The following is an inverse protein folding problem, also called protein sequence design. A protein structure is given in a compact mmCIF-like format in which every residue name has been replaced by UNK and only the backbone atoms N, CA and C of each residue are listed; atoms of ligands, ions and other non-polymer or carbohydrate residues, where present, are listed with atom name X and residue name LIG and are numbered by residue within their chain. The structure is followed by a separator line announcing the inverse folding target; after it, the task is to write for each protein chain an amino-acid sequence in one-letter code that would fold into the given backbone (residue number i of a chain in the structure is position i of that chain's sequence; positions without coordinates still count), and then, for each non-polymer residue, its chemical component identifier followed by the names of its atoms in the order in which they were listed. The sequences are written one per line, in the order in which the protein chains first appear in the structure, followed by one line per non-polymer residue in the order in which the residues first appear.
data_IF_869932188200
#
_entry.id   IF_869932188200
#
_cell.length_a   1.000
_cell.length_b   1.000
_cell.length_c   1.000
_cell.angle_alpha   90.00
_cell.angle_beta   90.00
_cell.angle_gamma   90.00
#
_symmetry.space_group_name_H-M   'P 1'
#
loop_
_entity.id
_entity.type
_entity.pdbx_description
1 polymer ?
#
# COMPACT_ATOMS: atom_id res chain seq x y z
N UNK A 1 39.39 -28.20 3.84
CA UNK A 1 38.14 -28.87 3.83
C UNK A 1 37.25 -27.82 4.41
N UNK A 2 36.79 -27.20 3.07
CA UNK A 2 35.39 -26.32 3.27
C UNK A 2 34.09 -26.63 2.89
N UNK A 3 33.24 -26.40 4.18
CA UNK A 3 31.84 -26.77 3.92
C UNK A 3 31.30 -25.35 3.48
N UNK A 4 31.12 -25.12 2.36
CA UNK A 4 29.92 -24.34 1.94
C UNK A 4 28.49 -24.82 2.18
N UNK A 5 28.28 -23.98 3.68
CA UNK A 5 27.04 -24.14 4.08
C UNK A 5 25.69 -23.68 2.78
N UNK A 6 25.30 -24.18 2.32
CA UNK A 6 24.34 -23.83 1.56
C UNK A 6 23.38 -22.83 2.35
N UNK A 7 23.58 -21.56 2.02
CA UNK A 7 22.61 -20.88 3.37
C UNK A 7 21.19 -20.66 1.96
N UNK A 8 20.30 -21.73 2.26
CA UNK A 8 18.63 -21.58 1.75
C UNK A 8 18.35 -19.85 1.90
N UNK A 9 18.67 -19.45 0.64
CA UNK A 9 17.81 -18.49 0.55
C UNK A 9 16.65 -17.98 0.55
N UNK A 10 16.29 -17.48 1.77
CA UNK A 10 14.78 -17.20 2.26
C UNK A 10 14.14 -16.77 1.46
N UNK A 11 12.89 -17.33 0.94
CA UNK A 11 12.22 -16.46 -0.56
C UNK A 11 11.90 -15.37 0.90
N UNK A 12 11.61 -14.17 0.33
CA UNK A 12 11.02 -12.86 1.02
C UNK A 12 9.67 -13.20 0.69
N UNK A 13 9.00 -13.06 1.46
CA UNK A 13 7.57 -13.29 1.79
C UNK A 13 6.42 -11.77 1.82
N UNK A 14 7.25 -10.42 1.92
CA UNK A 14 6.82 -9.37 1.73
C UNK A 14 7.81 -8.70 0.65
N UNK A 15 7.34 -7.49 0.04
CA UNK A 15 7.94 -6.61 -0.89
C UNK A 15 8.70 -6.13 0.24
N UNK A 16 8.56 -5.70 1.33
CA UNK A 16 9.70 -5.13 1.93
C UNK A 16 11.10 -5.84 2.69
N UNK A 17 10.56 -7.14 2.48
CA UNK A 17 11.77 -8.56 3.06
C UNK A 17 12.53 -8.34 1.91
N UNK A 18 12.57 -8.06 0.50
CA UNK A 18 13.14 -8.58 -0.90
C UNK A 18 14.58 -7.15 -1.01
N UNK A 19 15.51 -8.07 -1.19
CA UNK A 19 16.24 -7.31 -1.47
C UNK A 19 16.38 -6.02 -2.76
N UNK A 20 15.95 -4.94 -2.76
CA UNK A 20 16.01 -4.23 -4.14
C UNK A 20 17.63 -4.16 -4.48
N UNK A 21 17.69 -4.25 -5.91
CA UNK A 21 19.03 -3.74 -6.34
C UNK A 21 18.76 -3.34 -7.93
N UNK A 22 19.94 -2.15 -8.32
CA UNK A 22 20.58 -1.25 -9.27
C UNK A 22 21.32 -1.78 -10.03
N UNK A 23 21.91 -1.40 -11.10
CA UNK A 23 22.97 -1.89 -11.34
C UNK A 23 24.28 -1.32 -10.89
N UNK A 24 23.80 -0.80 -9.41
CA UNK A 24 24.94 -0.13 -8.97
C UNK A 24 25.11 -0.48 -7.44
N UNK A 25 24.37 -1.09 -6.66
CA UNK A 25 23.30 -1.13 -5.44
C UNK A 25 22.51 -1.94 -5.21
N UNK A 26 22.69 -2.61 -3.60
CA UNK A 26 21.57 -3.79 -3.10
C UNK A 26 20.86 -3.07 -1.61
N UNK A 27 19.68 -2.70 -1.89
CA UNK A 27 19.50 -1.72 -0.34
C UNK A 27 17.89 -2.32 -0.25
N UNK A 28 17.52 -2.03 1.20
CA UNK A 28 16.56 -1.91 2.00
C UNK A 28 16.29 -0.84 2.67
N UNK A 29 15.68 -0.20 2.17
CA UNK A 29 16.10 1.86 2.83
C UNK A 29 14.08 2.10 3.06
N UNK A 30 14.18 2.46 4.05
CA UNK A 30 12.71 2.30 4.72
C UNK A 30 12.91 3.22 5.73
N UNK A 31 11.98 4.72 6.04
CA UNK A 31 11.60 5.64 6.97
C UNK A 31 10.17 5.45 7.53
N UNK A 32 10.29 5.53 8.40
CA UNK A 32 8.47 6.23 8.98
C UNK A 32 8.60 7.75 9.18
N UNK A 33 8.03 8.39 8.26
CA UNK A 33 7.75 9.99 8.14
C UNK A 33 6.29 10.38 8.92
N UNK A 34 6.17 11.31 9.42
CA UNK A 34 5.20 11.89 9.65
C UNK A 34 5.21 13.49 9.54
N UNK A 35 3.83 14.10 9.50
CA UNK A 35 4.42 15.69 9.17
C UNK A 35 2.44 16.51 9.39
N UNK A 36 2.42 17.49 9.55
CA UNK A 36 1.46 18.04 10.15
C UNK A 36 0.50 18.92 8.98
N UNK A 37 -0.65 19.16 9.11
CA UNK A 37 -1.36 20.12 8.45
C UNK A 37 -0.89 21.44 8.88
N UNK A 38 -1.39 22.79 7.85
CA UNK A 38 -0.52 23.88 8.40
C UNK A 38 -0.92 24.56 9.57
N UNK A 39 -0.31 25.00 10.74
CA UNK A 39 -1.14 25.37 11.81
C UNK A 39 -1.79 24.31 12.81
N UNK A 40 -1.45 22.70 12.44
CA UNK A 40 -1.91 21.70 13.05
C UNK A 40 -3.73 21.77 12.79
N UNK A 41 -3.97 22.70 11.98
CA UNK A 41 -5.82 22.67 11.85
C UNK A 41 -6.36 21.07 10.92
N UNK A 42 -7.57 20.87 11.57
CA UNK A 42 -7.68 19.25 10.91
C UNK A 42 -8.56 19.28 9.82
N UNK A 43 -7.54 18.93 8.90
CA UNK A 43 -8.20 19.86 7.22
C UNK A 43 -8.54 18.26 6.55
N UNK A 44 -7.94 17.32 7.84
CA UNK A 44 -8.84 16.27 6.95
C UNK A 44 -10.13 15.40 7.22
N UNK A 45 -11.17 16.07 6.10
CA UNK A 45 -12.29 16.15 6.58
C UNK A 45 -12.73 14.78 5.39
N UNK A 46 -14.10 13.99 5.32
CA UNK A 46 -13.93 13.11 3.78
C UNK A 46 -13.73 13.22 3.06
N UNK A 47 -14.52 14.64 2.04
CA UNK A 47 -13.13 14.71 0.92
C UNK A 47 -12.33 14.70 1.26
N UNK A 48 -11.50 15.60 1.77
CA UNK A 48 -9.93 15.77 1.60
C UNK A 48 -9.50 14.54 2.27
N UNK A 49 -9.72 13.90 2.87
CA UNK A 49 -9.24 12.27 3.11
C UNK A 49 -9.57 11.28 1.87
N UNK A 50 -10.85 11.02 1.18
CA UNK A 50 -10.57 10.38 -0.14
C UNK A 50 -10.00 11.14 -1.43
N UNK A 51 -10.03 12.02 -1.58
CA UNK A 51 -8.85 12.63 -2.38
C UNK A 51 -7.56 12.31 -1.75
N UNK A 52 -6.92 12.47 -0.72
CA UNK A 52 -5.87 12.27 -0.55
C UNK A 52 -5.08 10.89 -0.74
N UNK A 53 -6.46 9.41 -0.43
CA UNK A 53 -6.14 8.03 -0.57
C UNK A 53 -6.08 8.18 -1.61
N UNK A 54 -6.60 8.91 -2.82
CA UNK A 54 -6.38 8.49 -4.50
C UNK A 54 -4.91 9.21 -4.63
N UNK A 55 -4.34 10.24 -4.23
CA UNK A 55 -3.62 11.15 -4.48
C UNK A 55 -1.97 10.39 -4.23
N UNK A 56 -2.18 9.84 -2.78
CA UNK A 56 -0.75 9.45 -2.16
C UNK A 56 -0.18 8.61 -2.72
N UNK A 57 -0.90 7.28 -3.54
CA UNK A 57 -0.01 6.11 -4.24
C UNK A 57 0.47 6.61 -5.90
N UNK A 58 -0.48 7.52 -6.18
CA UNK A 58 0.00 7.66 -7.47
C UNK A 58 1.04 8.77 -7.49
N UNK A 59 1.52 9.99 -6.17
CA UNK A 59 2.55 10.44 -5.98
C UNK A 59 4.20 9.65 -5.96
N UNK A 60 3.80 8.66 -4.55
CA UNK A 60 4.26 7.61 -4.81
C UNK A 60 5.17 7.00 -5.60
N UNK A 61 4.28 6.53 -6.58
CA UNK A 61 4.68 6.10 -7.94
C UNK A 61 5.78 6.85 -8.99
N UNK A 62 5.07 8.32 -8.90
CA UNK A 62 5.72 9.22 -9.91
C UNK A 62 6.79 9.35 -9.37
N UNK A 63 7.65 9.14 -8.43
CA UNK A 63 8.83 9.35 -7.84
C UNK A 63 9.21 7.97 -7.69
N UNK A 64 8.87 6.51 -7.61
CA UNK A 64 9.30 5.39 -7.70
C UNK A 64 9.48 4.88 -6.42
N UNK A 65 8.83 6.15 -4.93
CA UNK A 65 8.87 5.26 -3.91
C UNK A 65 7.95 4.13 -3.67
N UNK A 66 7.99 3.43 -2.78
CA UNK A 66 7.97 2.44 -1.88
C UNK A 66 6.77 2.63 -0.95
N UNK A 67 5.21 3.17 -1.48
CA UNK A 67 4.35 2.98 -0.10
C UNK A 67 3.86 1.62 0.35
N UNK A 68 4.52 1.79 1.34
CA UNK A 68 4.50 0.54 2.30
C UNK A 68 2.98 0.46 3.02
N UNK A 69 2.73 1.75 4.31
CA UNK A 69 1.58 1.94 4.46
C UNK A 69 1.73 3.67 4.87
N UNK A 70 0.13 3.76 5.10
CA UNK A 70 -0.20 5.17 5.34
C UNK A 70 -1.49 4.97 6.63
N UNK A 71 -1.46 6.28 7.64
CA UNK A 71 -2.26 6.56 8.48
C UNK A 71 -2.59 7.87 8.26
N UNK A 72 -4.23 8.44 8.50
CA UNK A 72 -4.50 9.60 8.62
C UNK A 72 -5.16 9.92 9.66
N UNK A 73 -5.16 11.28 10.34
CA UNK A 73 -5.49 11.92 11.71
C UNK A 73 -5.63 13.03 11.21
N UNK A 74 -6.56 13.73 12.09
CA UNK A 74 -7.51 14.60 11.51
C UNK A 74 -6.35 16.20 11.00
N UNK A 75 -5.11 16.22 11.48
CA UNK A 75 -4.33 17.16 11.18
C UNK A 75 -3.20 16.94 10.63
N UNK A 76 -3.00 15.10 10.65
CA UNK A 76 -1.09 14.91 10.06
C UNK A 76 -1.59 13.62 9.72
N UNK A 77 -0.51 13.01 8.43
CA UNK A 77 -0.57 11.94 7.87
C UNK A 77 0.79 11.15 8.96
N UNK A 78 0.81 9.76 8.79
CA UNK A 78 2.29 9.00 9.24
C UNK A 78 2.52 7.66 7.68
N UNK A 79 3.48 8.05 6.99
CA UNK A 79 4.03 7.01 6.17
C UNK A 79 4.69 5.46 6.38
N UNK A 80 5.27 4.99 5.97
CA UNK A 80 6.15 4.08 6.12
C UNK A 80 6.53 4.13 4.41
N UNK A 81 7.51 4.36 3.88
CA UNK A 81 8.26 4.51 2.59
C UNK A 81 9.53 4.14 2.23
N UNK A 82 9.44 3.06 1.42
CA UNK A 82 10.70 2.70 1.02
C UNK A 82 11.27 3.95 -0.17
N UNK A 83 12.61 3.95 -0.04
CA UNK A 83 13.16 4.78 -1.14
C UNK A 83 14.50 4.61 -1.42
N UNK A 84 15.05 4.88 -2.84
CA UNK A 84 16.17 4.75 -3.37
C UNK A 84 17.45 5.47 -2.58
N UNK A 85 18.70 4.77 -2.55
CA UNK A 85 20.08 5.17 -2.37
C UNK A 85 20.52 6.91 -2.49
N UNK A 86 20.02 6.85 -3.68
CA UNK A 86 20.46 8.60 -4.30
C UNK A 86 19.23 9.51 -3.84
N UNK A 87 18.17 9.24 -3.04
CA UNK A 87 17.16 10.20 -2.37
C UNK A 87 17.43 10.35 -1.33
N UNK A 88 17.69 11.47 -1.20
CA UNK A 88 17.90 12.24 0.27
C UNK A 88 16.09 12.15 0.83
N UNK A 89 16.41 12.06 2.39
CA UNK A 89 14.72 12.21 3.15
C UNK A 89 14.18 13.57 2.91
N UNK A 90 14.89 14.31 3.13
CA UNK A 90 14.56 15.66 2.81
C UNK A 90 13.78 15.82 0.99
N UNK A 91 14.53 15.27 0.32
CA UNK A 91 13.24 15.70 -1.53
C UNK A 91 12.38 14.45 -1.56
N UNK A 92 12.63 12.98 -0.77
CA UNK A 92 11.01 12.43 -0.36
C UNK A 92 9.99 12.59 0.69
N UNK A 93 10.14 13.56 1.67
CA UNK A 93 9.55 14.95 2.01
C UNK A 93 8.87 15.47 1.37
N UNK A 94 9.72 16.82 0.63
CA UNK A 94 9.34 17.72 0.16
C UNK A 94 8.55 17.32 -1.27
N UNK A 95 8.83 16.13 -1.79
CA UNK A 95 8.06 15.78 -2.63
C UNK A 95 7.15 15.15 -3.18
N UNK A 96 6.97 14.43 -1.59
CA UNK A 96 5.24 13.84 -1.25
C UNK A 96 4.24 15.02 -0.81
N UNK A 97 5.21 15.81 -0.11
CA UNK A 97 4.04 17.32 0.82
C UNK A 97 3.63 18.34 -0.47
N UNK A 98 4.86 18.66 -1.61
CA UNK A 98 4.28 19.33 -2.44
C UNK A 98 3.18 18.81 -3.48
N UNK A 99 3.48 17.69 -4.01
CA UNK A 99 2.74 16.75 -5.21
C UNK A 99 1.26 17.07 -4.36
N UNK A 100 1.32 16.69 -2.85
CA UNK A 100 -0.32 16.21 -2.36
C UNK A 100 -0.72 17.58 -2.13
N UNK A 101 0.04 18.52 -1.73
CA UNK A 101 -0.59 19.93 -1.79
C UNK A 101 -1.36 20.41 -2.82
N UNK A 102 -0.29 20.30 -3.79
CA UNK A 102 -0.67 20.81 -4.99
C UNK A 102 -2.55 20.25 -5.41
N UNK A 103 -2.38 18.76 -5.68
CA UNK A 103 -3.37 18.50 -6.45
C UNK A 103 -4.74 17.99 -5.20
N UNK A 104 -4.53 18.64 -4.00
CA UNK A 104 -5.19 18.90 -2.66
C UNK A 104 -6.00 20.40 -3.29
N UNK A 105 -4.95 21.00 -3.63
CA UNK A 105 -5.42 22.72 -3.82
C UNK A 105 -6.47 22.71 -5.31
N UNK A 106 -5.74 21.27 -5.94
CA UNK A 106 -6.78 21.73 -7.45
C UNK A 106 -7.81 20.54 -6.88
N UNK A 107 -8.23 20.17 -6.49
CA UNK A 107 -9.13 19.24 -6.21
C UNK A 107 -10.31 20.16 -5.25
N UNK A 108 -9.79 20.40 -4.15
CA UNK A 108 -10.97 20.95 -3.31
C UNK A 108 -10.23 22.55 -3.32
N UNK A 109 -10.54 23.44 -3.86
CA UNK A 109 -10.53 24.84 -4.39
C UNK A 109 -10.54 25.72 -2.84
N UNK A 110 -11.94 24.59 -1.86
CA UNK A 110 -12.17 25.52 -0.36
C UNK A 110 -10.91 25.67 0.19
N UNK A 111 -10.33 25.02 0.18
CA UNK A 111 -8.97 24.86 0.89
C UNK A 111 -8.36 25.95 1.21
N UNK A 112 -7.89 26.79 -0.28
CA UNK A 112 -7.18 27.90 -0.21
C UNK A 112 -8.27 29.01 0.76
N UNK A 113 -9.35 29.13 0.68
CA UNK A 113 -10.09 30.04 1.64
C UNK A 113 -9.87 29.61 2.53
N UNK A 114 -9.59 28.39 3.19
CA UNK A 114 -9.50 27.96 4.72
C UNK A 114 -7.92 28.07 5.78
N UNK A 115 -6.99 28.17 4.78
CA UNK A 115 -5.73 28.33 5.13
C UNK A 115 -4.60 28.99 4.03
N UNK A 116 -5.48 30.06 3.55
CA UNK A 116 -4.47 30.41 2.41
C UNK A 116 -3.57 30.17 1.25
N UNK A 117 -3.12 30.40 0.51
CA UNK A 117 -2.82 30.09 -0.49
C UNK A 117 -1.65 29.17 -0.73
N UNK A 118 -1.33 27.77 -1.18
CA UNK A 118 -0.61 26.81 -1.40
C UNK A 118 0.33 26.35 -0.53
N UNK A 119 -0.08 26.44 0.40
CA UNK A 119 0.65 25.73 1.60
C UNK A 119 0.24 24.73 2.51
N UNK A 120 -0.17 23.47 2.15
CA UNK A 120 -1.43 22.55 3.01
C UNK A 120 -0.89 22.18 3.92
N UNK A 121 0.59 21.41 4.10
CA UNK A 121 1.71 21.30 5.08
C UNK A 121 2.05 22.33 5.55
N UNK A 122 2.61 22.01 7.60
CA UNK A 122 3.28 22.62 8.33
C UNK A 122 4.55 22.65 7.78
N UNK A 123 5.78 23.37 7.94
CA UNK A 123 7.03 23.29 7.30
C UNK A 123 7.94 22.06 7.87
N UNK A 124 7.89 22.03 9.16
CA UNK A 124 8.43 20.90 9.56
C UNK A 124 7.94 19.05 9.76
N UNK A 125 8.78 17.90 9.75
CA UNK A 125 8.22 16.87 9.43
C UNK A 125 9.35 16.30 10.61
N UNK A 126 8.78 14.71 10.87
CA UNK A 126 9.53 13.61 11.64
C UNK A 126 10.15 12.75 10.31
N UNK A 127 11.36 11.89 10.71
CA UNK A 127 11.80 11.15 9.88
C UNK A 127 12.30 10.24 11.12
N UNK A 128 12.47 8.92 11.02
CA UNK A 128 12.68 7.54 11.65
C UNK A 128 13.15 6.26 10.53
N UNK A 129 14.58 6.00 10.51
CA UNK A 129 14.87 5.17 9.67
C UNK A 129 14.19 3.79 10.37
N UNK A 130 14.00 2.95 9.55
CA UNK A 130 12.94 2.02 9.60
C UNK A 130 13.45 0.15 8.90
N UNK A 131 14.27 -0.15 9.89
CA UNK A 131 14.52 -1.68 9.28
C UNK A 131 13.79 -3.02 8.59
N UNK A 132 13.55 -2.91 7.92
CA UNK A 132 12.40 -4.27 7.04
C UNK A 132 11.83 -5.13 8.07
N UNK A 133 12.66 -5.68 8.80
CA UNK A 133 12.07 -6.00 10.25
C UNK A 133 11.06 -5.59 11.27
N UNK A 134 11.56 -4.54 11.30
CA UNK A 134 10.31 -3.89 12.28
C UNK A 134 9.31 -3.35 11.43
N UNK A 135 9.07 -3.54 9.94
CA UNK A 135 8.02 -2.53 9.47
C UNK A 135 6.88 -3.28 9.98
N UNK A 136 6.50 -4.64 9.67
CA UNK A 136 5.28 -5.57 10.41
C UNK A 136 5.28 -5.53 11.63
N UNK A 137 6.06 -5.29 12.47
CA UNK A 137 5.73 -5.19 14.22
C UNK A 137 5.22 -3.85 14.08
N UNK A 138 5.67 -2.98 13.42
CA UNK A 138 5.10 -1.40 13.42
C UNK A 138 3.40 -1.15 12.57
N UNK A 139 3.31 -1.71 11.53
CA UNK A 139 1.76 -2.06 10.93
C UNK A 139 0.75 -3.00 11.93
N UNK A 140 1.63 -3.57 12.94
CA UNK A 140 0.47 -4.43 13.66
C UNK A 140 0.20 -3.20 14.82
N UNK A 141 1.00 -2.49 15.28
CA UNK A 141 0.63 -1.50 16.36
C UNK A 141 0.08 -0.38 15.72
N UNK A 142 0.10 -0.27 14.54
CA UNK A 142 -0.87 1.27 13.70
C UNK A 142 -2.26 0.34 13.98
N UNK A 143 -2.53 -0.76 13.20
CA UNK A 143 -3.71 -1.71 13.71
C UNK A 143 -4.10 -1.97 14.64
N UNK A 144 -3.43 -2.39 15.70
CA UNK A 144 -4.18 -2.42 17.26
C UNK A 144 -4.61 -0.88 17.79
N UNK A 145 -4.00 0.30 17.69
CA UNK A 145 -3.93 1.29 17.97
C UNK A 145 -5.26 1.73 16.87
N UNK A 146 -5.39 1.44 16.49
CA UNK A 146 -6.65 2.09 15.05
C UNK A 146 -7.82 1.55 15.87
N UNK A 147 -8.06 0.12 16.67
CA UNK A 147 -8.68 0.06 17.27
C UNK A 147 -9.46 0.66 18.42
N UNK A 148 -8.62 1.47 19.11
CA UNK A 148 -8.65 2.60 20.03
C UNK A 148 -8.15 3.98 19.85
N UNK A 149 -7.71 3.71 18.75
CA UNK A 149 -7.55 6.01 18.23
C UNK A 149 -8.31 5.50 17.32
N UNK A 150 -9.30 5.79 17.00
CA UNK A 150 -9.86 6.00 15.47
C UNK A 150 -9.71 7.01 14.56
N UNK A 151 -8.43 6.07 13.73
CA UNK A 151 -7.83 7.30 12.83
C UNK A 151 -8.82 7.25 11.90
N UNK A 152 -8.52 8.66 11.14
CA UNK A 152 -9.85 8.74 9.79
C UNK A 152 -9.56 7.93 8.73
N UNK A 153 -8.31 7.01 8.51
CA UNK A 153 -8.04 6.16 7.27
C UNK A 153 -6.76 5.39 7.75
N UNK A 154 -6.64 4.02 7.59
CA UNK A 154 -5.50 3.26 8.14
C UNK A 154 -5.45 2.38 6.87
N UNK A 155 -4.18 2.22 5.60
CA UNK A 155 -4.20 1.89 4.86
C UNK A 155 -2.81 0.85 4.72
N UNK A 156 -2.71 -0.56 3.88
CA UNK A 156 -1.45 -1.40 4.10
C UNK A 156 -1.57 -1.22 2.56
N UNK A 157 -0.30 -0.89 1.20
CA UNK A 157 -0.74 -0.86 0.28
C UNK A 157 0.72 -1.31 -0.10
N UNK A 158 1.80 -1.96 -0.29
CA UNK A 158 2.73 -2.12 -0.37
C UNK A 158 2.95 -3.28 -1.65
N UNK A 159 1.23 -3.71 -2.11
CA UNK A 159 1.55 -4.62 -3.21
C UNK A 159 0.81 -4.29 -3.93
N UNK A 160 0.12 -2.99 -4.11
CA UNK A 160 -0.90 -2.37 -4.77
C UNK A 160 -0.34 -2.62 -6.49
N UNK A 161 0.98 -2.16 -6.63
CA UNK A 161 1.22 -2.24 -7.94
C UNK A 161 2.29 -3.59 -8.38
N UNK A 162 2.35 -4.05 -7.61
CA UNK A 162 2.55 -5.73 -7.77
C UNK A 162 1.25 -6.57 -8.42
N UNK A 163 1.24 -7.77 -9.29
CA UNK A 163 0.31 -8.32 -10.10
C UNK A 163 0.47 -9.45 -9.39
N UNK A 164 -0.93 -9.93 -8.89
CA UNK A 164 -1.11 -10.88 -7.95
C UNK A 164 -0.89 -12.73 -8.04
N UNK A 165 -0.23 -13.08 -8.21
CA UNK A 165 0.14 -14.31 -8.59
C UNK A 165 -0.89 -15.31 -8.53
N UNK A 166 -1.39 -16.13 -9.58
CA UNK A 166 -2.37 -17.16 -9.48
C UNK A 166 -2.01 -17.89 -8.15
N UNK A 167 -0.98 -18.37 -7.80
CA UNK A 167 -0.75 -19.21 -6.21
C UNK A 167 -1.13 -18.81 -5.36
N UNK A 168 -1.36 -17.16 -5.33
CA UNK A 168 -1.20 -16.30 -4.32
C UNK A 168 -2.79 -16.56 -3.78
N UNK A 169 -3.71 -16.10 -4.89
CA UNK A 169 -5.08 -16.08 -5.15
C UNK A 169 -6.02 -17.91 -4.19
N UNK A 170 -4.83 -18.67 -5.10
CA UNK A 170 -5.37 -20.08 -4.42
C UNK A 170 -5.20 -20.34 -2.72
N UNK A 171 -4.25 -19.29 -2.44
CA UNK A 171 -4.25 -19.33 -1.12
C UNK A 171 -5.33 -18.86 -0.01
N UNK A 172 -5.65 -17.83 -0.37
CA UNK A 172 -6.97 -17.05 0.16
C UNK A 172 -8.62 -17.51 -0.63
N UNK A 173 -8.78 -17.96 -1.71
CA UNK A 173 -9.95 -18.49 -3.09
C UNK A 173 -10.80 -19.29 -2.03
N UNK A 174 -10.70 -19.79 -0.80
CA UNK A 174 -11.72 -20.35 -0.24
C UNK A 174 -12.16 -19.19 0.73
N UNK A 175 -11.67 -17.76 1.22
CA UNK A 175 -12.31 -17.20 1.98
C UNK A 175 -13.03 -16.01 0.78
N UNK A 176 -13.11 -16.24 -0.81
CA UNK A 176 -14.00 -15.09 -1.42
C UNK A 176 -15.46 -16.04 -1.37
N UNK A 177 -16.67 -15.49 -1.19
CA UNK A 177 -17.65 -15.02 -1.62
C UNK A 177 -17.52 -16.34 -2.98
N UNK A 178 -18.86 -17.25 -2.88
CA UNK A 178 -19.02 -17.95 -4.13
C UNK A 178 -19.00 -17.47 -5.33
N UNK A 179 -19.58 -15.96 -5.78
CA UNK A 179 -19.83 -15.45 -7.27
C UNK A 179 -18.27 -14.73 -7.19
N UNK A 180 -17.37 -14.13 -5.93
CA UNK A 180 -15.99 -14.06 -6.11
C UNK A 180 -15.32 -15.05 -7.30
N UNK A 181 -15.21 -16.22 -6.20
CA UNK A 181 -14.48 -17.59 -6.22
C UNK A 181 -14.35 -18.32 -7.85
N UNK A 182 -15.40 -17.78 -8.28
CA UNK A 182 -15.80 -18.46 -9.59
C UNK A 182 -15.41 -17.76 -10.67
N UNK A 183 -15.37 -16.18 -10.59
CA UNK A 183 -15.02 -15.12 -11.19
C UNK A 183 -13.25 -15.14 -11.50
N UNK A 184 -12.86 -15.33 -10.09
CA UNK A 184 -11.09 -15.76 -10.14
C UNK A 184 -10.64 -16.73 -10.48
N UNK A 185 -11.39 -17.82 -10.49
CA UNK A 185 -11.09 -19.24 -11.35
C UNK A 185 -10.97 -19.00 -12.74
N UNK A 186 -11.87 -18.28 -13.27
CA UNK A 186 -12.04 -18.04 -14.73
C UNK A 186 -10.85 -16.91 -15.28
N UNK A 187 -10.70 -16.23 -14.41
CA UNK A 187 -9.30 -14.70 -15.14
C UNK A 187 -7.98 -15.35 -14.85
N UNK A 188 -8.16 -16.00 -14.06
CA UNK A 188 -6.75 -16.63 -13.46
C UNK A 188 -6.23 -18.09 -13.87
N UNK A 189 -7.23 -18.44 -14.11
CA UNK A 189 -6.83 -19.89 -14.84
C UNK A 189 -6.79 -20.61 -13.40
N UNK A 190 -7.26 -20.87 -12.32
CA UNK A 190 -6.80 -21.57 -10.83
C UNK A 190 -7.50 -22.94 -10.91
N UNK A 191 -6.70 -23.43 -10.39
CA UNK A 191 -7.45 -25.27 -10.16
C UNK A 191 -7.57 -25.88 -11.72
N UNK A 192 -6.56 -25.89 -12.67
CA UNK A 192 -6.89 -26.35 -13.78
C UNK A 192 -7.50 -25.35 -14.65
N UNK A 193 -8.30 -25.03 -14.95
CA UNK A 193 -9.14 -23.55 -15.64
C UNK A 193 -8.34 -23.73 -16.53
N UNK A 194 -9.09 -22.98 -17.66
CA UNK A 194 -8.08 -22.29 -18.67
C UNK A 194 -8.42 -20.75 -18.10
N UNK A 195 -7.50 -19.92 -18.54
CA UNK A 195 -7.40 -18.37 -18.75
C UNK A 195 -8.64 -17.71 -19.67
N UNK A 196 -9.58 -17.21 -18.95
CA UNK A 196 -10.42 -16.40 -19.90
C UNK A 196 -10.74 -15.02 -20.08
N UNK A 197 -10.65 -14.07 -20.78
CA UNK A 197 -11.29 -12.92 -20.99
C UNK A 197 -12.43 -12.40 -20.16
N UNK A 198 -12.61 -10.99 -20.08
CA UNK A 198 -13.38 -10.61 -19.20
C UNK A 198 -15.22 -11.30 -20.01
N UNK A 199 -14.62 -11.07 -21.23
CA UNK A 199 -16.13 -11.50 -21.99
C UNK A 199 -16.23 -12.45 -22.26
N UNK A 200 -15.21 -13.79 -22.13
CA UNK A 200 -15.80 -14.94 -22.13
C UNK A 200 -16.31 -15.37 -20.95
N UNK A 201 -15.90 -14.93 -19.17
CA UNK A 201 -16.24 -15.11 -18.35
C UNK A 201 -17.44 -14.63 -18.32
N UNK A 202 -17.89 -13.58 -19.07
CA UNK A 202 -19.21 -12.53 -18.71
C UNK A 202 -20.13 -13.83 -19.35
N UNK A 203 -20.06 -14.16 -20.63
CA UNK A 203 -20.69 -15.47 -21.54
C UNK A 203 -20.82 -16.56 -20.45
N UNK A 204 -19.93 -17.32 -20.24
CA UNK A 204 -20.09 -18.68 -19.38
C UNK A 204 -20.81 -18.15 -17.80
N UNK A 205 -20.84 -17.19 -17.21
CA UNK A 205 -21.92 -16.26 -16.07
C UNK A 205 -22.99 -15.98 -16.65
N UNK A 206 -23.35 -15.65 -17.76
CA UNK A 206 -24.58 -14.60 -18.47
C UNK A 206 -24.68 -13.74 -17.41
N UNK A 207 -23.57 -13.13 -17.74
CA UNK A 207 -23.50 -11.54 -16.76
C UNK A 207 -22.86 -10.72 -17.93
N UNK A 208 -22.86 -9.33 -17.69
CA UNK A 208 -22.19 -8.11 -18.51
C UNK A 208 -20.76 -8.22 -18.03
N UNK A 209 -19.84 -7.73 -18.91
CA UNK A 209 -18.46 -7.47 -19.14
C UNK A 209 -18.54 -6.50 -18.02
N UNK A 210 -19.33 -5.63 -17.85
CA UNK A 210 -18.77 -4.28 -16.49
C UNK A 210 -19.11 -5.21 -15.31
N UNK A 211 -19.89 -6.29 -14.91
CA UNK A 211 -20.50 -7.09 -13.71
C UNK A 211 -19.53 -7.82 -13.25
N UNK A 212 -18.98 -8.76 -14.13
CA UNK A 212 -17.47 -9.44 -14.13
C UNK A 212 -16.12 -8.24 -13.77
N UNK A 213 -15.89 -7.31 -14.38
CA UNK A 213 -15.04 -6.61 -13.84
C UNK A 213 -15.39 -5.93 -12.54
N UNK A 214 -16.50 -5.24 -12.02
CA UNK A 214 -16.69 -4.81 -10.81
C UNK A 214 -16.70 -6.18 -9.69
N UNK A 215 -17.30 -7.54 -10.19
CA UNK A 215 -16.68 -8.37 -9.08
C UNK A 215 -15.34 -8.78 -9.02
N UNK A 216 -14.39 -8.57 -10.28
CA UNK A 216 -13.15 -9.42 -10.31
C UNK A 216 -12.53 -7.89 -9.65
N UNK A 217 -12.87 -6.63 -9.76
CA UNK A 217 -11.76 -5.74 -8.77
C UNK A 217 -11.96 -5.88 -7.24
N UNK A 218 -13.24 -5.99 -7.15
CA UNK A 218 -13.47 -6.18 -5.61
C UNK A 218 -13.16 -7.35 -4.81
N UNK A 219 -13.06 -8.64 -6.01
CA UNK A 219 -12.37 -9.86 -4.88
C UNK A 219 -10.81 -9.50 -5.09
N UNK A 220 -10.03 -8.80 -6.09
CA UNK A 220 -8.86 -8.61 -6.00
C UNK A 220 -8.20 -7.68 -4.47
N UNK A 221 -9.26 -6.60 -4.38
CA UNK A 221 -8.93 -6.02 -3.11
C UNK A 221 -9.14 -6.60 -2.17
N UNK A 222 -9.95 -7.79 -1.97
CA UNK A 222 -10.39 -8.78 -0.32
C UNK A 222 -8.95 -9.64 -0.34
N UNK A 223 -9.19 -10.08 -1.69
CA UNK A 223 -7.85 -10.99 -1.91
C UNK A 223 -6.34 -10.48 -1.05
N UNK A 224 -6.03 -9.29 -1.80
CA UNK A 224 -4.74 -8.29 -1.12
C UNK A 224 -4.90 -8.26 0.30
N UNK A 225 -5.83 -8.18 0.92
CA UNK A 225 -6.33 -7.81 2.30
C UNK A 225 -6.02 -8.73 2.90
N UNK A 226 -6.79 -10.03 2.86
CA UNK A 226 -6.85 -11.50 3.38
C UNK A 226 -4.94 -11.61 3.41
N UNK A 227 -4.22 -11.69 2.19
CA UNK A 227 -2.81 -11.60 1.78
C UNK A 227 -1.90 -10.84 2.96
N UNK A 228 -2.20 -9.70 2.94
CA UNK A 228 -1.36 -8.65 3.97
C UNK A 228 -1.52 -8.95 5.37
N UNK A 229 -2.75 -9.75 6.03
CA UNK A 229 -2.94 -10.32 6.86
C UNK A 229 -2.43 -11.50 7.13
N UNK A 230 -2.17 -12.51 6.65
CA UNK A 230 -1.68 -13.72 6.70
C UNK A 230 -0.41 -13.28 6.81
N UNK A 231 0.63 -12.49 5.75
CA UNK A 231 1.29 -12.26 5.64
C UNK A 231 1.94 -11.80 6.85
N UNK A 232 1.61 -10.22 7.61
CA UNK A 232 1.78 -9.88 8.96
C UNK A 232 2.21 -10.87 9.97
N UNK A 233 0.95 -12.24 10.38
CA UNK A 233 0.83 -13.08 11.19
C UNK A 233 1.92 -14.05 10.94
N UNK A 234 2.56 -14.49 10.04
CA UNK A 234 3.32 -15.07 10.00
C UNK A 234 4.96 -14.43 10.39
N UNK A 235 5.22 -13.26 9.62
CA UNK A 235 6.04 -12.17 10.08
C UNK A 235 6.79 -12.52 11.68
N UNK A 236 5.37 -12.57 12.58
CA UNK A 236 5.52 -12.67 14.02
C UNK A 236 6.27 -14.13 14.42
N UNK A 237 6.01 -15.30 14.03
CA UNK A 237 5.93 -16.51 14.54
C UNK A 237 7.58 -16.95 14.25
N UNK A 238 8.36 -15.91 13.32
CA UNK A 238 9.64 -15.93 13.14
C UNK A 238 10.45 -15.60 14.36
N UNK A 239 10.12 -15.00 14.55
CA UNK A 239 10.93 -13.46 15.57
C UNK A 239 10.15 -13.77 16.80
N UNK A 240 9.71 -14.81 17.63
CA UNK A 240 9.67 -15.28 18.75
C UNK A 240 10.16 -16.63 18.88
#
# INVERSE_FOLDING_TARGET
MARRTSSSQRVPRTPFERLRTTGSSAYRLYVLLAFYARAKKPLFDPEVTALFAQVLPEVCASYDYDLIAYRLRPNQVHLIVGFKPTDAITEVVSDIKRSTAHRLFEGIPRLEAEIGKRNFWAEGYYAETLGYTQIAPTLRAWQNRAKHEEPLLLQIVYDTREPIQPKQIERVLDELLPGERVVMRLLHGLQGEQVHTLEQAAEKLSLKPEEVHQIAQAAIEKVRTLLRERDLERSEGRHR
#
